data_IF_161335576594
#
_entry.id   IF_161335576594
#
_cell.length_a   1.000
_cell.length_b   1.000
_cell.length_c   1.000
_cell.angle_alpha   90.00
_cell.angle_beta   90.00
_cell.angle_gamma   90.00
#
_symmetry.space_group_name_H-M   'P 1'
#
loop_
_entity.id
_entity.type
_entity.pdbx_description
1 polymer ?
#
# COMPACT_ATOMS: atom_id res chain seq x y z
N UNK A 1 -15.87 22.70 8.84
CA UNK A 1 -14.32 22.51 8.49
C UNK A 1 -13.70 21.38 8.62
N UNK A 2 -13.14 20.94 7.12
CA UNK A 2 -13.07 19.42 6.57
C UNK A 2 -11.88 19.33 7.24
N UNK A 3 -11.06 19.84 7.56
CA UNK A 3 -9.59 19.60 8.40
C UNK A 3 -10.14 19.54 9.78
N UNK A 4 -9.80 18.58 10.50
CA UNK A 4 -9.98 18.62 11.98
C UNK A 4 -8.69 18.29 12.95
N UNK A 5 -8.64 19.51 13.78
CA UNK A 5 -7.49 19.22 14.75
C UNK A 5 -7.64 18.48 15.71
N UNK A 6 -7.43 17.45 16.14
CA UNK A 6 -7.68 16.03 17.44
C UNK A 6 -6.53 15.39 17.66
N UNK A 7 -5.93 15.35 19.06
CA UNK A 7 -5.07 14.46 19.14
C UNK A 7 -5.60 12.79 19.69
N UNK A 8 -7.02 12.23 19.18
CA UNK A 8 -7.62 11.20 19.30
C UNK A 8 -8.00 10.28 18.22
N UNK A 9 -8.05 9.32 18.45
CA UNK A 9 -8.99 8.56 17.48
C UNK A 9 -10.08 8.96 16.82
N UNK A 10 -10.27 8.83 15.43
CA UNK A 10 -11.65 9.60 14.75
C UNK A 10 -12.37 7.96 15.60
N UNK A 11 -13.99 8.46 15.43
CA UNK A 11 -14.86 7.48 15.90
C UNK A 11 -15.03 6.19 14.71
N UNK A 12 -14.55 6.64 13.64
CA UNK A 12 -14.67 5.20 12.88
C UNK A 12 -13.48 3.86 13.12
N UNK A 13 -12.17 4.55 13.18
CA UNK A 13 -11.30 3.81 13.90
C UNK A 13 -11.50 2.86 15.52
N UNK A 14 -12.37 4.27 16.28
CA UNK A 14 -12.50 3.39 17.66
C UNK A 14 -13.69 2.37 17.44
N UNK A 15 -14.70 2.39 16.75
CA UNK A 15 -15.04 1.67 16.12
C UNK A 15 -14.59 0.01 15.87
N UNK A 16 -13.44 0.00 15.09
CA UNK A 16 -13.12 -0.70 13.90
C UNK A 16 -12.21 -1.81 15.46
N UNK A 17 -11.50 -0.53 15.98
CA UNK A 17 -10.76 -1.52 17.03
C UNK A 17 -11.33 -2.18 18.02
N UNK A 18 -12.51 -1.31 18.52
CA UNK A 18 -13.59 -1.96 19.55
C UNK A 18 -14.13 -3.76 19.09
N UNK A 19 -14.22 -3.76 17.55
CA UNK A 19 -13.99 -5.17 17.17
C UNK A 19 -13.15 -6.42 17.28
N UNK A 20 -12.14 -5.30 16.85
CA UNK A 20 -10.62 -6.18 16.99
C UNK A 20 -10.16 -6.89 18.35
N UNK A 21 -10.56 -6.06 19.24
CA UNK A 21 -9.96 -5.79 20.58
C UNK A 21 -10.59 -7.24 20.82
N UNK A 22 -11.88 -7.85 20.65
CA UNK A 22 -12.52 -8.56 21.11
C UNK A 22 -11.81 -10.15 20.05
N UNK A 23 -11.22 -9.97 18.67
CA UNK A 23 -10.15 -11.51 18.10
C UNK A 23 -8.91 -11.22 18.83
N UNK A 24 -8.22 -9.97 19.49
CA UNK A 24 -7.01 -9.95 20.40
C UNK A 24 -7.14 -10.67 21.40
N UNK A 25 -8.44 -10.48 22.31
CA UNK A 25 -8.26 -10.96 23.29
C UNK A 25 -8.60 -12.20 23.72
N UNK A 26 -9.45 -13.05 22.51
CA UNK A 26 -9.48 -14.37 22.46
C UNK A 26 -8.01 -15.14 22.30
N UNK A 27 -7.66 -14.55 21.03
CA UNK A 27 -6.24 -14.74 20.89
C UNK A 27 -4.86 -14.97 21.85
N UNK A 28 -4.77 -13.82 22.90
CA UNK A 28 -4.23 -13.93 23.80
C UNK A 28 -4.60 -14.96 24.86
N UNK A 29 -5.87 -15.21 25.24
CA UNK A 29 -6.63 -16.20 25.80
C UNK A 29 -6.23 -17.85 25.35
N UNK A 30 -5.72 -17.53 24.01
CA UNK A 30 -5.70 -18.64 23.39
C UNK A 30 -3.90 -19.13 23.37
N UNK A 31 -3.08 -18.35 24.30
CA UNK A 31 -1.94 -18.68 24.27
C UNK A 31 -1.48 -18.40 26.10
N UNK A 32 -2.35 -18.74 26.71
CA UNK A 32 -2.26 -18.61 28.07
C UNK A 32 -1.99 -17.32 28.40
N UNK A 33 -2.36 -16.17 27.95
CA UNK A 33 -1.79 -14.89 28.51
C UNK A 33 -2.99 -14.39 29.66
N UNK A 34 -2.63 -14.63 30.43
CA UNK A 34 -3.43 -13.44 31.58
C UNK A 34 -3.43 -12.38 31.82
N UNK A 35 -4.75 -11.14 31.82
CA UNK A 35 -4.50 -10.02 31.61
C UNK A 35 -6.03 -9.34 32.40
N UNK A 36 -5.95 -8.56 33.05
CA UNK A 36 -7.15 -7.76 33.49
C UNK A 36 -7.91 -7.13 32.66
N UNK A 37 -9.34 -7.47 32.79
CA UNK A 37 -10.58 -7.03 31.51
C UNK A 37 -10.49 -5.62 31.26
N UNK A 38 -9.86 -5.13 31.96
CA UNK A 38 -9.68 -3.24 31.29
C UNK A 38 -8.21 -2.90 31.09
N UNK A 39 -7.08 -4.26 30.98
CA UNK A 39 -6.06 -4.08 30.64
C UNK A 39 -5.39 -5.19 29.77
N UNK A 40 -6.31 -4.84 29.04
CA UNK A 40 -5.94 -6.26 27.17
C UNK A 40 -5.23 -5.70 26.83
N UNK A 41 -3.93 -5.99 26.78
CA UNK A 41 -2.88 -5.37 25.66
C UNK A 41 -3.47 -5.21 24.43
N UNK A 42 -2.92 -3.72 23.89
CA UNK A 42 -2.87 -3.60 22.13
C UNK A 42 -1.50 -3.54 21.46
N UNK A 43 -1.27 -4.42 21.14
CA UNK A 43 0.14 -4.67 20.48
C UNK A 43 -0.49 -4.57 19.06
N UNK A 44 1.13 -4.02 18.34
CA UNK A 44 1.08 -3.65 17.35
C UNK A 44 2.00 -4.12 16.40
N UNK A 45 2.14 -4.32 15.12
CA UNK A 45 3.16 -5.33 14.26
C UNK A 45 4.24 -3.84 13.14
N UNK A 46 4.88 -3.70 13.89
CA UNK A 46 5.58 -2.39 12.50
C UNK A 46 7.09 -2.93 11.63
N UNK A 47 6.24 -2.74 10.59
CA UNK A 47 7.05 -3.28 9.04
C UNK A 47 7.80 -2.36 8.35
N UNK A 48 9.12 -2.36 8.35
CA UNK A 48 10.22 -2.02 8.34
C UNK A 48 10.19 -1.08 6.79
N UNK A 49 10.87 -0.10 6.23
CA UNK A 49 10.93 -0.03 4.55
C UNK A 49 12.29 -0.80 3.77
N UNK A 50 12.53 -0.95 2.71
CA UNK A 50 13.47 -1.52 2.09
C UNK A 50 12.79 -2.18 0.54
N UNK A 51 11.64 -1.87 0.42
CA UNK A 51 11.74 -2.07 -1.41
C UNK A 51 11.07 -3.59 -1.48
N UNK A 52 11.40 -4.40 -2.59
CA UNK A 52 11.35 -5.43 -2.77
C UNK A 52 11.03 -6.62 -1.92
N UNK A 53 12.70 -6.27 -0.86
CA UNK A 53 13.10 -6.98 0.40
C UNK A 53 11.74 -7.13 1.34
N UNK A 54 11.73 -5.64 1.53
CA UNK A 54 10.60 -5.51 3.00
C UNK A 54 9.89 -6.06 2.95
N UNK A 55 9.03 -5.75 1.03
CA UNK A 55 7.59 -6.72 0.85
C UNK A 55 7.71 -8.48 0.96
N UNK A 56 8.77 -9.01 0.68
CA UNK A 56 8.58 -10.27 0.47
C UNK A 56 8.82 -10.65 1.79
N UNK A 57 9.70 -10.12 2.99
CA UNK A 57 10.11 -10.45 4.24
C UNK A 57 8.60 -10.50 5.11
N UNK A 58 7.06 -9.26 4.65
CA UNK A 58 6.63 -9.09 5.93
C UNK A 58 5.45 -10.27 5.07
N UNK A 59 5.40 -10.66 4.32
CA UNK A 59 4.67 -11.53 3.93
C UNK A 59 5.05 -12.99 4.30
N UNK A 60 6.11 -12.96 4.52
CA UNK A 60 6.98 -14.38 5.39
C UNK A 60 6.46 -14.56 6.44
N UNK A 61 6.84 -13.15 7.11
CA UNK A 61 6.65 -12.95 8.71
C UNK A 61 5.30 -13.05 9.05
N UNK A 62 3.98 -12.60 8.04
CA UNK A 62 2.81 -12.65 8.72
C UNK A 62 2.21 -14.04 8.07
N UNK A 63 2.94 -14.71 7.09
CA UNK A 63 2.19 -16.04 6.97
C UNK A 63 3.18 -17.16 8.56
N UNK A 64 3.82 -16.48 8.60
CA UNK A 64 4.79 -17.66 10.16
C UNK A 64 3.50 -16.94 11.36
N UNK A 65 3.45 -15.81 11.54
CA UNK A 65 2.55 -15.43 12.14
C UNK A 65 0.97 -15.99 12.72
N UNK A 66 0.64 -16.46 11.17
CA UNK A 66 -0.92 -17.01 10.83
C UNK A 66 -0.71 -18.37 11.24
N UNK A 67 0.36 -19.26 10.92
CA UNK A 67 0.76 -20.70 11.49
C UNK A 67 0.94 -20.73 12.94
N UNK A 68 1.20 -19.75 13.62
CA UNK A 68 1.43 -19.82 14.79
C UNK A 68 0.10 -19.55 15.46
N UNK A 69 -0.80 -19.01 14.81
CA UNK A 69 -1.97 -18.41 15.61
C UNK A 69 -1.70 -17.45 16.80
N UNK A 70 -0.64 -16.84 16.19
CA UNK A 70 -0.07 -14.99 16.71
C UNK A 70 -1.00 -13.79 15.87
N UNK A 71 -1.26 -14.10 14.64
CA UNK A 71 -1.44 -12.64 13.55
C UNK A 71 -3.02 -12.07 14.57
N UNK A 72 -4.03 -12.94 14.86
CA UNK A 72 -4.82 -12.17 15.96
C UNK A 72 -4.81 -11.39 16.94
N UNK A 73 -3.47 -11.73 17.63
CA UNK A 73 -2.92 -10.99 18.74
C UNK A 73 -2.59 -9.67 18.37
N UNK A 74 -2.34 -8.98 17.25
CA UNK A 74 -1.95 -7.58 16.89
C UNK A 74 -3.54 -6.76 16.49
N UNK A 75 -3.36 -5.59 16.84
CA UNK A 75 -4.23 -4.72 16.81
C UNK A 75 -4.19 -4.04 15.66
N UNK A 76 -3.16 -3.49 15.55
CA UNK A 76 -2.90 -2.86 14.16
C UNK A 76 -1.62 -3.37 13.43
N UNK A 77 -1.33 -2.85 12.70
CA UNK A 77 0.14 -3.42 11.26
C UNK A 77 0.09 -1.62 10.91
N UNK A 78 1.35 -1.55 10.89
CA UNK A 78 1.57 0.21 11.07
C UNK A 78 2.97 -0.36 9.71
N UNK A 79 3.07 0.01 8.32
CA UNK A 79 4.12 -0.36 7.95
C UNK A 79 4.71 0.80 6.77
N UNK A 80 5.97 0.66 6.24
CA UNK A 80 6.25 1.65 5.63
C UNK A 80 7.20 1.68 3.98
N UNK A 81 7.08 2.43 2.53
CA UNK A 81 8.17 1.92 1.71
C UNK A 81 7.72 -0.06 1.33
N UNK A 82 8.44 -0.71 1.13
CA UNK A 82 8.55 -1.59 0.67
C UNK A 82 6.96 -2.94 1.49
N UNK A 83 6.74 -2.49 2.77
CA UNK A 83 6.04 -2.90 3.82
C UNK A 83 4.62 -2.51 3.16
N UNK A 84 4.50 -1.47 2.94
CA UNK A 84 3.46 -0.55 2.35
C UNK A 84 2.78 -1.30 1.10
N UNK A 85 3.65 -2.10 0.58
CA UNK A 85 3.53 -2.88 -1.19
C UNK A 85 2.92 -4.36 -0.79
N UNK A 86 3.27 -5.00 0.47
CA UNK A 86 2.65 -6.27 0.40
C UNK A 86 1.35 -5.63 1.41
N UNK A 87 0.88 -4.59 2.16
CA UNK A 87 -0.07 -4.76 2.94
C UNK A 87 -1.22 -3.85 1.77
N UNK A 88 -0.98 -2.87 0.79
CA UNK A 88 -1.63 -2.74 -0.51
C UNK A 88 -2.74 -3.83 -0.97
N UNK A 89 -1.99 -4.91 -1.36
CA UNK A 89 -2.12 -6.17 -1.90
C UNK A 89 -3.01 -6.74 -1.05
N UNK A 90 -2.78 -6.83 0.24
CA UNK A 90 -3.36 -8.00 1.09
C UNK A 90 -4.84 -7.55 1.51
N UNK A 91 -4.79 -6.24 2.17
CA UNK A 91 -5.79 -5.42 1.84
C UNK A 91 -6.96 -5.05 0.97
N UNK A 92 -6.71 -5.53 -0.23
CA UNK A 92 -7.73 -6.08 -1.35
C UNK A 92 -9.01 -6.86 -0.98
N UNK A 93 -8.57 -7.92 -0.25
CA UNK A 93 -9.45 -8.60 0.46
C UNK A 93 -9.47 -7.95 1.91
N UNK A 94 -10.80 -8.37 2.28
CA UNK A 94 -11.65 -7.77 3.78
C UNK A 94 -10.96 -8.93 4.79
N UNK A 95 -11.02 -10.02 4.08
CA UNK A 95 -10.55 -11.30 4.81
C UNK A 95 -9.35 -11.94 4.86
N UNK A 96 -8.40 -11.59 4.51
CA UNK A 96 -7.17 -12.03 4.49
C UNK A 96 -6.10 -12.38 5.24
N UNK A 97 -6.40 -12.19 6.79
CA UNK A 97 -6.27 -12.63 8.00
C UNK A 97 -6.80 -14.13 8.20
N UNK A 98 -7.49 -14.27 7.50
CA UNK A 98 -8.23 -15.67 8.06
C UNK A 98 -7.89 -17.12 7.39
N UNK A 99 -6.74 -16.45 6.42
CA UNK A 99 -6.25 -17.43 5.22
C UNK A 99 -4.89 -16.86 4.85
N UNK A 100 -3.84 -16.27 5.93
CA UNK A 100 -3.08 -15.59 5.57
C UNK A 100 -1.90 -16.32 4.70
N UNK A 101 -1.98 -17.71 4.66
CA UNK A 101 -0.60 -18.58 4.12
C UNK A 101 -1.48 -18.57 2.19
N UNK A 102 -3.03 -18.56 2.08
CA UNK A 102 -3.29 -18.63 0.91
C UNK A 102 -2.86 -16.77 0.13
N UNK A 103 -3.31 -16.03 1.02
CA UNK A 103 -2.87 -14.73 0.46
C UNK A 103 -1.52 -14.55 0.38
N UNK A 104 -0.85 -14.52 1.09
CA UNK A 104 0.87 -14.73 0.90
C UNK A 104 1.23 -15.15 -0.37
N UNK A 105 1.08 -16.47 -0.07
CA UNK A 105 1.17 -17.61 -1.04
C UNK A 105 1.12 -17.18 -2.37
N UNK A 106 -0.52 -16.71 -2.63
CA UNK A 106 -1.06 -16.04 -3.86
C UNK A 106 0.07 -14.73 -4.14
N UNK A 107 0.18 -14.12 -3.63
CA UNK A 107 1.09 -12.87 -3.84
C UNK A 107 2.27 -13.30 -4.15
N UNK A 108 3.09 -13.99 -3.76
CA UNK A 108 4.17 -14.43 -4.16
C UNK A 108 4.32 -14.71 -5.32
N UNK A 109 3.75 -15.84 -5.48
CA UNK A 109 3.56 -16.96 -6.86
C UNK A 109 3.02 -15.93 -8.05
N UNK A 110 2.04 -14.65 -8.05
CA UNK A 110 2.16 -13.88 -8.89
C UNK A 110 3.20 -12.83 -9.37
N UNK A 111 4.00 -12.62 -8.41
CA UNK A 111 5.33 -11.63 -8.00
C UNK A 111 5.99 -12.72 -8.91
N UNK A 112 6.47 -13.99 -8.15
CA UNK A 112 6.98 -14.92 -9.22
C UNK A 112 6.97 -14.83 -10.59
N UNK A 113 5.84 -15.44 -10.76
CA UNK A 113 5.18 -15.41 -12.18
C UNK A 113 5.50 -14.09 -13.35
N UNK A 114 5.52 -13.08 -12.85
CA UNK A 114 5.81 -11.67 -13.67
C UNK A 114 4.07 -11.40 -13.93
N UNK A 115 2.96 -11.72 -13.29
CA UNK A 115 1.59 -11.51 -13.46
C UNK A 115 1.22 -9.85 -13.61
N UNK A 116 2.29 -9.03 -13.43
CA UNK A 116 2.35 -7.64 -13.01
C UNK A 116 1.41 -6.80 -14.72
N UNK A 117 1.47 -5.16 -14.21
CA UNK A 117 1.48 -4.87 -15.32
C UNK A 117 2.28 -4.81 -16.64
N UNK A 118 1.64 -4.87 -17.82
CA UNK A 118 2.29 -4.31 -19.49
C UNK A 118 2.73 -3.13 -19.32
N UNK A 119 3.87 -3.21 -19.85
CA UNK A 119 4.59 -1.75 -20.41
C UNK A 119 2.90 -1.08 -20.96
N UNK A 120 2.28 -1.47 -22.12
CA UNK A 120 1.13 -0.74 -22.95
C UNK A 120 0.60 -0.38 -21.81
N UNK A 121 -0.65 -1.29 -20.63
CA UNK A 121 -1.27 -0.91 -19.21
C UNK A 121 -0.74 0.30 -18.68
N UNK A 122 0.75 0.01 -18.28
CA UNK A 122 1.37 1.28 -17.25
C UNK A 122 1.12 2.62 -18.32
N UNK A 123 1.42 2.31 -19.89
CA UNK A 123 1.45 3.97 -20.44
C UNK A 123 -0.15 3.95 -20.64
N UNK A 124 -1.08 3.49 -20.86
CA UNK A 124 -1.92 3.78 -21.07
C UNK A 124 -2.71 4.28 -19.65
N UNK A 125 -2.54 3.84 -18.40
CA UNK A 125 -2.86 4.31 -17.31
C UNK A 125 -2.16 5.88 -17.12
N UNK A 126 -0.79 6.08 -17.49
CA UNK A 126 -0.17 6.89 -17.33
C UNK A 126 -0.59 7.93 -18.03
N UNK A 127 -1.27 8.12 -19.46
CA UNK A 127 -1.88 8.75 -20.09
C UNK A 127 -2.67 9.11 -19.57
N UNK A 128 -3.69 8.35 -19.33
CA UNK A 128 -5.62 8.83 -18.64
C UNK A 128 -4.92 9.80 -17.33
N UNK A 129 -4.10 9.43 -16.68
CA UNK A 129 -4.07 10.14 -15.38
C UNK A 129 -3.44 11.48 -15.74
N UNK A 130 -3.08 11.78 -17.00
CA UNK A 130 -2.03 13.28 -17.55
C UNK A 130 -3.12 13.78 -18.64
N UNK A 131 -3.87 13.02 -18.56
CA UNK A 131 -5.08 13.88 -19.37
C UNK A 131 -6.39 14.20 -18.15
N UNK A 132 -6.13 13.63 -16.82
CA UNK A 132 -6.95 14.24 -15.80
C UNK A 132 -5.97 15.23 -15.12
N UNK A 133 -5.38 15.70 -15.72
CA UNK A 133 -4.43 17.03 -14.70
C UNK A 133 -3.52 16.62 -13.78
N UNK A 134 -3.42 15.34 -13.56
CA UNK A 134 -3.48 14.89 -11.90
C UNK A 134 -2.16 14.02 -11.53
N UNK A 135 -1.10 14.15 -12.51
CA UNK A 135 0.17 13.14 -13.27
C UNK A 135 1.49 14.02 -12.30
N UNK A 136 2.37 13.05 -11.54
CA UNK A 136 2.71 13.50 -10.75
C UNK A 136 4.20 11.93 -10.66
N UNK A 137 5.15 12.43 -9.90
CA UNK A 137 6.67 11.84 -10.49
C UNK A 137 6.21 9.98 -9.30
N UNK A 138 5.15 10.55 -8.57
CA UNK A 138 4.64 8.94 -7.62
C UNK A 138 4.10 8.02 -8.56
N UNK A 139 3.54 8.38 -10.00
CA UNK A 139 2.75 7.56 -10.72
C UNK A 139 3.23 6.41 -11.33
N UNK A 140 4.55 6.93 -12.51
CA UNK A 140 5.21 6.21 -12.92
C UNK A 140 6.38 5.08 -11.82
N UNK A 141 5.90 5.89 -10.63
CA UNK A 141 6.70 4.63 -9.41
C UNK A 141 5.85 3.77 -9.15
N UNK A 142 4.21 4.42 -8.66
CA UNK A 142 2.94 3.25 -8.71
C UNK A 142 2.95 2.07 -9.52
N UNK A 143 3.03 2.98 -11.05
CA UNK A 143 3.04 1.71 -12.20
C UNK A 143 4.11 0.68 -11.65
N UNK A 144 5.37 1.21 -11.75
CA UNK A 144 6.52 -0.02 -11.74
C UNK A 144 6.37 -0.80 -10.46
N UNK A 145 5.76 -0.27 -9.13
CA UNK A 145 5.44 -1.33 -7.90
C UNK A 145 4.48 -2.06 -8.27
N UNK A 146 3.66 -1.67 -9.27
CA UNK A 146 2.30 -2.94 -9.74
C UNK A 146 2.99 -4.32 -10.35
N UNK A 147 4.10 -3.84 -11.15
CA UNK A 147 4.60 -4.62 -11.99
C UNK A 147 5.66 -5.14 -11.33
N UNK A 148 6.46 -4.43 -10.57
CA UNK A 148 7.62 -5.08 -9.90
C UNK A 148 6.92 -6.39 -8.47
N UNK A 149 5.68 -5.98 -7.96
CA UNK A 149 4.95 -7.06 -6.94
C UNK A 149 4.07 -8.22 -7.72
N UNK A 150 3.61 -8.07 -9.12
CA UNK A 150 3.35 -8.66 -10.11
C UNK A 150 1.53 -8.87 -9.93
N UNK A 151 0.91 -7.67 -9.87
CA UNK A 151 -0.35 -7.50 -9.22
C UNK A 151 -0.70 -5.89 -10.70
N UNK A 152 -1.82 -6.20 -10.96
CA UNK A 152 -2.58 -5.17 -11.80
C UNK A 152 -2.74 -3.77 -11.22
N UNK A 153 -3.05 -3.19 -11.68
CA UNK A 153 -2.87 -1.04 -11.59
C UNK A 153 -4.48 -1.55 -10.59
N UNK A 154 -4.28 -1.12 -9.39
CA UNK A 154 -5.18 -1.12 -8.48
C UNK A 154 -5.83 0.49 -8.10
N UNK A 155 -7.33 0.26 -9.04
CA UNK A 155 -7.86 1.59 -9.30
C UNK A 155 -9.00 1.67 -7.60
N UNK A 156 -8.54 1.23 -6.76
CA UNK A 156 -9.67 0.95 -5.21
C UNK A 156 -9.06 2.02 -5.01
N UNK A 157 -9.25 3.02 -3.73
CA UNK A 157 -8.88 3.91 -2.80
C UNK A 157 -9.29 3.00 -1.63
N UNK A 158 -8.18 4.29 -0.59
CA UNK A 158 -7.79 3.35 0.32
C UNK A 158 -9.30 3.64 1.20
N UNK A 159 -9.89 4.58 0.88
CA UNK A 159 -11.33 4.59 1.67
C UNK A 159 -12.31 3.47 1.39
N UNK A 160 -12.04 2.97 0.59
CA UNK A 160 -12.98 1.73 0.11
C UNK A 160 -12.44 1.00 1.10
N UNK A 161 -11.57 0.32 1.58
CA UNK A 161 -10.95 -0.63 2.02
C UNK A 161 -11.56 -0.38 3.65
N UNK A 162 -11.77 0.43 4.65
CA UNK A 162 -12.87 1.19 5.45
C UNK A 162 -14.39 0.77 5.23
N UNK A 163 -14.58 1.24 4.11
CA UNK A 163 -16.18 0.74 3.69
C UNK A 163 -16.08 -1.06 3.71
N UNK A 164 -15.12 -1.87 3.48
CA UNK A 164 -15.14 -2.83 3.29
C UNK A 164 -14.87 -4.16 4.56
N UNK A 165 -13.86 -3.42 5.03
CA UNK A 165 -13.57 -4.46 6.59
C UNK A 165 -14.37 -3.68 7.76
N UNK A 166 -15.52 -3.75 8.19
CA UNK A 166 -15.89 -3.51 9.20
C UNK A 166 -16.42 -4.47 10.23
N UNK A 167 -15.43 -5.44 10.24
CA UNK A 167 -16.06 -6.39 11.56
C UNK A 167 -14.32 -6.69 11.77
N UNK A 168 -13.60 -6.26 11.68
CA UNK A 168 -11.84 -6.00 12.42
C UNK A 168 -11.65 -7.50 12.32
N UNK A 169 -11.51 -8.44 10.99
CA UNK A 169 -10.94 -9.33 10.85
C UNK A 169 -9.60 -9.46 10.49
N UNK A 170 -8.93 -7.99 10.10
CA UNK A 170 -7.73 -7.74 10.14
C UNK A 170 -6.99 -6.94 10.71
N UNK A 171 -5.66 -6.94 11.56
CA UNK A 171 -5.19 -5.73 12.52
C UNK A 171 -5.34 -4.58 11.29
N UNK A 172 -6.15 -2.98 12.19
CA UNK A 172 -5.93 -2.14 11.49
C UNK A 172 -5.16 -1.52 10.54
N UNK A 173 -5.02 -1.32 9.32
CA UNK A 173 -3.58 -0.64 8.32
C UNK A 173 -2.97 0.41 8.41
N UNK A 174 -2.17 0.98 8.83
CA UNK A 174 -1.35 2.22 9.31
C UNK A 174 0.00 2.61 8.29
N UNK A 175 -0.60 3.42 6.97
CA UNK A 175 0.63 3.89 6.19
C UNK A 175 1.07 4.74 6.27
N UNK A 176 2.25 5.31 6.25
CA UNK A 176 3.27 6.01 6.67
C UNK A 176 3.90 6.68 5.81
N UNK A 177 4.14 8.13 5.38
CA UNK A 177 5.14 9.11 4.67
C UNK A 177 5.56 10.02 4.92
N UNK A 178 6.69 10.44 4.65
CA UNK A 178 7.42 12.00 4.89
C UNK A 178 7.11 12.73 4.14
N UNK A 179 6.80 14.37 4.86
CA UNK A 179 7.16 15.30 4.12
C UNK A 179 8.59 15.98 4.18
N UNK A 180 8.59 16.03 2.36
CA UNK A 180 9.85 16.41 2.69
C UNK A 180 10.77 17.18 3.02
N UNK A 181 9.95 18.33 2.85
CA UNK A 181 10.60 19.64 3.27
C UNK A 181 11.00 19.87 4.95
N UNK A 182 9.95 19.27 5.53
CA UNK A 182 10.16 18.73 6.96
C UNK A 182 11.28 18.09 7.36
N UNK A 183 11.73 16.81 6.70
CA UNK A 183 12.73 16.03 6.56
C UNK A 183 13.96 16.81 6.34
N UNK A 184 14.01 17.62 5.30
CA UNK A 184 14.98 18.48 5.40
C UNK A 184 15.62 19.41 5.87
N UNK A 185 14.51 19.97 6.87
CA UNK A 185 14.54 20.52 7.96
C UNK A 185 14.90 20.32 9.59
N UNK A 186 14.70 18.53 8.62
CA UNK A 186 14.95 17.57 10.46
C UNK A 186 14.32 18.26 11.82
N UNK A 187 13.01 18.13 11.12
CA UNK A 187 11.91 18.29 11.78
C UNK A 187 11.00 17.07 11.92
N UNK A 188 11.86 16.27 12.94
CA UNK A 188 11.59 14.94 12.84
C UNK A 188 9.82 14.92 13.51
N UNK A 189 9.46 15.27 14.54
CA UNK A 189 8.15 15.32 14.85
C UNK A 189 6.65 15.61 14.21
N UNK A 190 7.11 16.66 13.34
CA UNK A 190 5.67 17.04 12.65
C UNK A 190 6.01 16.40 10.59
N UNK A 191 7.54 15.78 10.22
CA UNK A 191 6.93 15.70 9.65
C UNK A 191 6.39 14.23 8.77
N UNK A 192 5.63 13.40 9.75
CA UNK A 192 4.92 12.28 9.44
C UNK A 192 3.58 12.51 9.18
N UNK A 193 3.46 11.78 8.08
CA UNK A 193 1.86 11.62 7.33
C UNK A 193 1.85 10.62 7.63
N UNK A 194 0.22 10.28 8.45
CA UNK A 194 -0.08 9.03 8.42
C UNK A 194 -1.63 8.42 7.66
N UNK A 195 -1.68 7.37 7.00
CA UNK A 195 -2.93 7.07 5.89
C UNK A 195 -3.28 5.88 6.78
N UNK A 196 -4.98 6.18 7.01
CA UNK A 196 -5.36 4.98 7.80
C UNK A 196 -6.67 5.08 6.72
N UNK A 197 -7.61 3.45 6.48
CA UNK A 197 -8.90 3.54 6.15
C UNK A 197 -10.06 4.29 6.32
N UNK A 198 -9.75 5.05 6.84
CA UNK A 198 -10.77 6.43 7.56
C UNK A 198 -10.24 8.01 7.92
N UNK A 199 -9.11 8.62 8.07
CA UNK A 199 -8.23 9.53 8.54
C UNK A 199 -7.18 9.71 7.55
N UNK A 200 -6.59 10.35 7.32
CA UNK A 200 -5.42 10.71 6.55
C UNK A 200 -5.04 12.14 7.64
N UNK A 201 -3.57 12.34 7.90
CA UNK A 201 -2.90 13.70 8.54
C UNK A 201 -1.74 13.51 8.99
N UNK A 202 -1.10 15.29 9.31
CA UNK A 202 -0.10 14.52 10.03
C UNK A 202 -0.51 15.04 11.61
N UNK A 203 0.33 13.61 11.88
CA UNK A 203 0.49 13.50 13.67
C UNK A 203 0.75 14.25 14.46
N UNK A 204 1.88 15.24 14.12
CA UNK A 204 2.43 16.03 15.45
C UNK A 204 1.66 17.05 15.46
N UNK A 205 1.18 18.07 14.54
CA UNK A 205 -0.23 19.31 14.50
C UNK A 205 -1.01 18.17 15.08
N UNK A 206 -1.96 16.91 14.99
CA UNK A 206 -2.90 16.41 14.61
C UNK A 206 -3.80 16.97 14.09
N UNK A 207 -3.44 17.04 12.79
CA UNK A 207 -4.37 18.19 11.77
C UNK A 207 -4.72 17.06 10.78
N UNK A 208 -6.14 16.08 10.53
CA UNK A 208 -6.58 15.07 9.74
C UNK A 208 -8.13 15.87 8.82
N UNK A 209 -7.67 15.22 8.02
CA UNK A 209 -9.10 15.20 7.26
C UNK A 209 -9.68 13.19 6.62
N UNK A 210 -10.65 13.53 6.69
CA UNK A 210 -11.19 11.99 6.02
C UNK A 210 -10.30 12.04 4.88
N UNK A 211 -10.25 10.07 4.79
CA UNK A 211 -9.48 9.65 3.65
C UNK A 211 -9.81 9.73 2.75
N UNK A 212 -11.09 10.02 2.20
CA UNK A 212 -11.99 9.99 1.11
C UNK A 212 -11.67 11.52 0.43
N UNK A 213 -11.10 12.61 1.21
CA UNK A 213 -10.72 13.56 0.65
C UNK A 213 -9.19 13.82 0.43
N UNK A 214 -8.48 12.35 0.47
CA UNK A 214 -7.12 12.64 -0.08
C UNK A 214 -6.68 12.84 -1.31
N UNK A 215 -6.15 13.94 -1.50
CA UNK A 215 -5.73 14.23 -2.32
C UNK A 215 -6.73 15.40 -3.19
N UNK A 216 -7.38 16.13 -2.11
CA UNK A 216 -8.06 17.65 -2.56
C UNK A 216 -7.62 18.51 -2.01
N UNK A 217 -7.81 19.36 -2.81
CA UNK A 217 -7.77 21.04 -2.39
C UNK A 217 -8.00 21.80 -1.49
N UNK A 218 -7.42 22.58 -0.41
CA UNK A 218 -8.27 23.02 0.72
C UNK A 218 -7.51 24.39 0.98
N UNK A 219 -8.50 25.60 1.61
CA UNK A 219 -8.81 26.43 1.49
C UNK A 219 -9.28 26.50 3.35
N UNK A 220 -8.62 27.85 3.89
CA UNK A 220 -9.05 28.09 5.32
C UNK A 220 -9.82 26.84 6.24
N UNK A 221 -9.20 25.61 5.74
CA UNK A 221 -9.59 24.15 6.14
C UNK A 221 -10.81 23.56 5.55
N UNK A 222 -11.14 23.89 4.72
CA UNK A 222 -12.44 23.34 3.77
C UNK A 222 -11.68 22.87 2.08
N UNK A 223 -12.66 22.14 1.89
CA UNK A 223 -12.32 21.45 0.33
C UNK A 223 -12.80 22.50 -0.52
N UNK A 224 -11.88 22.79 -1.42
CA UNK A 224 -12.11 23.43 -2.61
C UNK A 224 -12.73 22.67 -3.63
N UNK A 225 -13.74 23.63 -4.45
CA UNK A 225 -14.91 22.44 -5.44
C UNK A 225 -13.45 22.79 -6.68
N UNK A 226 -12.88 21.73 -6.83
CA UNK A 226 -11.79 21.45 -8.17
C UNK A 226 -12.54 19.61 -8.78
N UNK A 227 -13.60 19.77 -9.64
CA UNK A 227 -14.35 18.82 -9.67
C UNK A 227 -13.32 17.60 -10.60
N UNK A 228 -12.23 18.26 -11.02
CA UNK A 228 -11.31 17.50 -12.23
C UNK A 228 -10.23 16.47 -10.95
N UNK A 229 -10.33 16.43 -9.50
CA UNK A 229 -9.61 15.97 -8.71
C UNK A 229 -10.22 14.82 -8.30
N UNK A 230 -9.64 13.69 -8.42
CA UNK A 230 -10.06 12.38 -8.07
C UNK A 230 -9.50 11.80 -7.10
N UNK A 231 -10.67 11.15 -6.06
CA UNK A 231 -9.59 10.67 -4.92
C UNK A 231 -8.37 9.99 -5.36
N UNK A 232 -7.42 9.78 -4.15
CA UNK A 232 -5.97 8.57 -4.45
C UNK A 232 -6.35 7.67 -4.65
N UNK A 233 -6.25 6.95 -5.72
CA UNK A 233 -5.93 5.31 -5.62
C UNK A 233 -5.00 4.76 -5.36
N UNK A 234 -5.12 3.10 -5.08
CA UNK A 234 -3.78 2.49 -4.56
C UNK A 234 -2.37 2.59 -5.37
N UNK A 235 -2.56 2.62 -6.49
CA UNK A 235 -1.54 3.00 -7.33
C UNK A 235 -0.82 4.46 -7.34
N UNK A 236 -1.77 5.09 -6.65
CA UNK A 236 -0.78 6.64 -6.08
C UNK A 236 -0.07 6.51 -4.97
N UNK A 237 -0.84 5.84 -4.03
CA UNK A 237 -0.77 5.75 -2.47
C UNK A 237 0.66 5.05 -2.14
N UNK A 238 0.79 3.79 -2.81
CA UNK A 238 2.10 3.25 -3.00
C UNK A 238 3.00 3.64 -3.48
N UNK A 239 3.20 5.12 -4.76
CA UNK A 239 3.68 5.73 -5.28
C UNK A 239 4.48 6.61 -4.25
N UNK A 240 3.51 7.21 -3.52
CA UNK A 240 4.06 8.22 -2.81
C UNK A 240 4.28 7.87 -1.14
N UNK A 241 4.25 6.40 -0.87
CA UNK A 241 4.47 6.05 0.21
C UNK A 241 6.08 5.17 0.19
N UNK A 242 6.13 4.14 -1.23
CA UNK A 242 6.80 3.66 -1.68
C UNK A 242 8.31 4.28 -2.30
N UNK A 243 8.25 5.64 -2.03
CA UNK A 243 9.28 6.78 -2.78
C UNK A 243 10.77 6.01 -2.11
N UNK A 244 11.67 6.27 -2.49
CA UNK A 244 13.11 5.41 -1.80
C UNK A 244 13.14 7.71 -1.30
N UNK A 245 12.80 7.83 0.24
CA UNK A 245 13.05 8.59 1.51
C UNK A 245 13.76 9.77 0.87
N UNK A 246 12.43 10.41 -0.10
CA UNK A 246 12.27 11.68 -0.17
C UNK A 246 13.65 11.95 -1.79
N UNK A 247 14.31 11.28 -1.89
CA UNK A 247 15.19 11.61 -2.76
C UNK A 247 14.82 11.25 -4.36
N UNK A 248 14.34 12.42 -4.76
CA UNK A 248 14.12 12.33 -6.21
C UNK A 248 14.84 11.95 -7.28
N UNK A 249 16.09 11.93 -6.88
CA UNK A 249 17.35 11.93 -8.25
C UNK A 249 17.17 10.31 -8.12
N UNK A 250 17.16 9.72 -6.80
CA UNK A 250 17.18 8.25 -7.12
C UNK A 250 15.92 7.40 -7.51
N UNK A 251 14.75 8.74 -7.08
CA UNK A 251 13.59 7.99 -8.20
C UNK A 251 13.61 7.70 -9.39
N UNK A 252 13.93 8.87 -9.89
CA UNK A 252 14.18 9.62 -11.45
C UNK A 252 15.16 8.33 -12.04
N UNK A 253 16.25 7.80 -11.43
CA UNK A 253 17.29 7.16 -12.22
C UNK A 253 16.30 6.07 -11.88
N UNK A 254 15.77 5.23 -11.02
CA UNK A 254 14.81 3.95 -10.81
C UNK A 254 14.04 3.93 -12.02
N UNK A 255 13.10 4.82 -12.38
CA UNK A 255 12.02 4.94 -13.29
C UNK A 255 12.69 5.04 -14.16
N UNK A 256 13.74 5.85 -15.01
CA UNK A 256 14.52 5.61 -16.06
C UNK A 256 15.32 4.45 -16.32
N UNK A 257 15.55 3.38 -15.36
CA UNK A 257 16.33 2.43 -15.19
C UNK A 257 15.30 0.93 -15.91
N UNK A 258 14.18 1.25 -15.06
CA UNK A 258 13.15 0.02 -15.44
C UNK A 258 12.55 0.15 -16.65
N UNK A 259 12.34 1.69 -17.23
CA UNK A 259 11.20 2.06 -18.51
C UNK A 259 12.27 1.51 -19.35
N UNK A 260 13.83 1.34 -19.14
CA UNK A 260 14.89 1.39 -20.75
C UNK A 260 14.69 -0.41 -20.55
N UNK A 261 14.40 -0.52 -19.32
CA UNK A 261 14.85 -2.71 -19.34
C UNK A 261 13.42 -2.68 -20.11
N UNK A 262 12.43 -2.14 -19.49
CA UNK A 262 10.88 -2.94 -20.60
C UNK A 262 11.50 -2.84 -21.93
N UNK A 263 11.62 -1.73 -22.04
CA UNK A 263 11.50 -1.09 -23.54
C UNK A 263 12.44 -1.92 -24.20
N UNK A 264 14.01 -2.36 -23.93
CA UNK A 264 14.77 -3.60 -24.43
C UNK A 264 14.14 -5.10 -24.67
N UNK A 265 13.53 -5.23 -23.50
CA UNK A 265 13.13 -6.80 -23.45
C UNK A 265 11.77 -6.64 -24.62
N UNK A 266 10.94 -5.57 -24.57
CA UNK A 266 9.84 -5.52 -25.83
C UNK A 266 10.84 -5.37 -27.47
N UNK A 267 11.27 -4.77 -27.33
CA UNK A 267 12.74 -5.13 -28.73
C UNK A 267 13.33 -6.33 -28.72
N UNK A 268 14.09 -7.01 -27.98
CA UNK A 268 14.09 -8.65 -28.16
C UNK A 268 13.12 -9.77 -28.07
N UNK A 269 12.27 -9.57 -27.29
CA UNK A 269 10.74 -10.41 -28.05
C UNK A 269 10.57 -9.99 -29.32
N UNK A 270 10.51 -8.42 -29.82
CA UNK A 270 10.06 -8.58 -31.55
C UNK A 270 11.33 -8.90 -32.44
N UNK A 271 12.44 -9.34 -32.53
CA UNK A 271 13.58 -9.84 -32.81
C UNK A 271 13.12 -11.71 -33.06
N UNK A 272 13.06 -11.77 -31.74
CA UNK A 272 13.30 -13.60 -31.75
C UNK A 272 11.77 -13.97 -32.58
N UNK A 273 10.26 -13.44 -32.47
CA UNK A 273 9.39 -13.74 -33.01
C UNK A 273 9.36 -13.14 -34.77
N UNK A 274 10.54 -13.05 -35.25
CA UNK A 274 10.82 -12.60 -36.81
C UNK A 274 11.77 -13.06 -37.10
N UNK A 275 12.30 -14.63 -36.38
CA UNK A 275 13.31 -15.76 -37.19
C UNK A 275 12.41 -16.40 -37.26
N UNK A 276 11.73 -17.08 -38.52
CA UNK A 276 11.47 -18.43 -39.37
C UNK A 276 11.78 -19.99 -38.11
N UNK A 277 11.48 -20.51 -37.78
CA UNK A 277 11.49 -21.88 -37.43
C UNK A 277 11.31 -22.79 -38.72
N UNK A 278 13.09 -23.21 -39.11
CA UNK A 278 12.86 -24.22 -40.00
C UNK A 278 11.98 -25.31 -40.18
N UNK A 279 11.05 -25.53 -40.86
CA UNK A 279 10.04 -26.58 -40.76
C UNK A 279 11.47 -27.32 -41.29
N UNK A 280 11.53 -28.46 -40.89
CA UNK A 280 12.29 -30.00 -41.26
C UNK A 280 11.17 -30.56 -42.27
N UNK A 281 11.00 -30.54 -43.65
CA UNK A 281 10.84 -31.58 -44.16
C UNK A 281 11.06 -32.85 -44.06
N UNK A 282 9.86 -33.31 -43.38
CA UNK A 282 10.05 -34.90 -43.54
C UNK A 282 9.77 -35.74 -45.05
N UNK A 283 10.77 -35.41 -46.02
CA UNK A 283 10.39 -36.34 -47.47
C UNK A 283 10.36 -37.71 -46.89
N UNK A 284 9.25 -38.20 -48.11
CA UNK A 284 8.68 -39.60 -47.85
C UNK A 284 9.52 -40.71 -47.41
#
# INVERSE_FOLDING_TARGET
MDVVVRHDLCDEEKSYIQKRLQIVGNCLCSHDIVYKHDELPRVALLASGGGQRAHTAILGVLRQLGQDNLLDCFLYMAGVSGSIWAMSSLYADAHWSKNVTNATSGLLLSMSEGKGVTFSEGVQWLRKRHAEGDLSLSDPWGVLICALKGVPLETRTLSDEGKRQKDGANPYPLYSAIERTLFHKKEAKEMWFEMSPHEVGFTGPGAFVKTSLLNRHFEGGHVKNCPEMKPMDMVQLQGICGGVVGDENQTKHYIKTYILGWIRSLWAGMQDNSTPTPTSGKEL
#
